data_IF_428196514433
#
_entry.id   IF_428196514433
#
_cell.length_a   1.000
_cell.length_b   1.000
_cell.length_c   1.000
_cell.angle_alpha   90.00
_cell.angle_beta   90.00
_cell.angle_gamma   90.00
#
_symmetry.space_group_name_H-M   'P 1'
#
loop_
_entity.id
_entity.type
_entity.pdbx_description
1 polymer ?
#
# COMPACT_ATOMS: atom_id res chain seq x y z
N UNK A 1 -73.60 -36.21 -53.01
CA UNK A 1 -73.65 -35.60 -51.50
C UNK A 1 -71.92 -36.28 -50.83
N UNK A 2 -71.46 -37.37 -51.62
CA UNK A 2 -70.31 -38.09 -50.46
C UNK A 2 -68.77 -37.07 -51.72
N UNK A 3 -69.01 -36.67 -52.71
CA UNK A 3 -67.49 -35.83 -52.99
C UNK A 3 -67.45 -34.66 -52.31
N UNK A 4 -68.47 -33.58 -51.92
CA UNK A 4 -68.26 -32.30 -51.56
C UNK A 4 -67.74 -32.32 -50.26
N UNK A 5 -68.09 -33.70 -49.25
CA UNK A 5 -67.60 -34.16 -47.84
C UNK A 5 -65.84 -34.17 -48.47
N UNK A 6 -65.36 -34.53 -49.01
CA UNK A 6 -64.09 -35.11 -49.24
C UNK A 6 -63.37 -33.60 -49.81
N UNK A 7 -63.81 -32.92 -50.68
CA UNK A 7 -63.27 -31.28 -50.71
C UNK A 7 -62.81 -30.87 -49.92
N UNK A 8 -63.77 -30.59 -48.74
CA UNK A 8 -63.43 -29.91 -47.65
C UNK A 8 -62.69 -30.47 -46.33
N UNK A 9 -63.04 -31.36 -46.20
CA UNK A 9 -61.98 -32.63 -45.54
C UNK A 9 -60.58 -31.85 -45.69
N UNK A 10 -60.19 -32.13 -46.78
CA UNK A 10 -59.05 -31.92 -47.10
C UNK A 10 -58.19 -30.63 -47.11
N UNK A 11 -58.89 -29.62 -47.58
CA UNK A 11 -59.10 -28.33 -47.13
C UNK A 11 -58.70 -27.93 -45.99
N UNK A 12 -59.69 -28.25 -44.92
CA UNK A 12 -58.89 -27.90 -43.61
C UNK A 12 -58.11 -28.55 -43.27
N UNK A 13 -57.91 -29.91 -43.20
CA UNK A 13 -56.29 -30.48 -42.97
C UNK A 13 -55.34 -29.53 -43.44
N UNK A 14 -55.30 -29.28 -44.69
CA UNK A 14 -54.40 -28.47 -44.97
C UNK A 14 -54.05 -27.22 -44.82
N UNK A 15 -54.96 -26.52 -44.44
CA UNK A 15 -55.07 -25.46 -43.61
C UNK A 15 -54.51 -25.60 -42.26
N UNK A 16 -54.85 -26.37 -41.29
CA UNK A 16 -54.38 -26.54 -40.20
C UNK A 16 -52.32 -27.03 -39.96
N UNK A 17 -52.33 -27.66 -40.90
CA UNK A 17 -50.78 -28.52 -41.07
C UNK A 17 -49.94 -27.07 -41.37
N UNK A 18 -50.43 -25.96 -42.07
CA UNK A 18 -49.52 -24.78 -42.53
C UNK A 18 -49.47 -23.82 -41.32
N UNK A 19 -50.70 -23.50 -40.12
CA UNK A 19 -50.32 -22.67 -39.33
C UNK A 19 -50.10 -23.34 -38.27
N UNK A 20 -49.60 -24.40 -38.45
CA UNK A 20 -48.91 -25.44 -37.16
C UNK A 20 -47.25 -25.25 -37.43
N UNK A 21 -46.91 -25.03 -38.94
CA UNK A 21 -45.98 -24.75 -39.49
C UNK A 21 -44.79 -23.62 -39.04
N UNK A 22 -46.30 -22.41 -39.30
CA UNK A 22 -45.75 -20.94 -38.80
C UNK A 22 -45.58 -20.76 -37.30
N UNK A 23 -46.56 -21.25 -36.40
CA UNK A 23 -46.37 -21.06 -35.04
C UNK A 23 -44.98 -21.84 -34.29
N UNK A 24 -44.23 -23.10 -35.19
CA UNK A 24 -43.05 -23.24 -34.36
C UNK A 24 -41.83 -23.02 -34.71
N UNK A 25 -41.27 -21.91 -35.86
CA UNK A 25 -40.39 -21.21 -36.24
C UNK A 25 -40.40 -19.80 -35.27
N UNK A 26 -41.33 -19.39 -35.07
CA UNK A 26 -41.26 -17.86 -34.63
C UNK A 26 -40.61 -17.93 -33.02
N UNK A 27 -41.10 -18.82 -32.21
CA UNK A 27 -40.66 -19.38 -30.64
C UNK A 27 -38.97 -19.88 -30.60
N UNK A 28 -38.53 -20.17 -31.81
CA UNK A 28 -37.02 -20.42 -31.48
C UNK A 28 -36.23 -19.52 -32.03
N UNK A 29 -36.69 -18.40 -33.02
CA UNK A 29 -35.97 -17.19 -33.24
C UNK A 29 -36.17 -16.60 -32.04
N UNK A 30 -37.21 -16.19 -31.83
CA UNK A 30 -37.14 -15.10 -30.15
C UNK A 30 -36.42 -15.45 -28.93
N UNK A 31 -36.60 -17.06 -28.83
CA UNK A 31 -35.58 -17.61 -27.86
C UNK A 31 -33.80 -17.32 -27.97
N UNK A 32 -33.71 -17.45 -29.31
CA UNK A 32 -32.11 -17.77 -29.33
C UNK A 32 -31.60 -15.75 -29.82
N UNK A 33 -32.68 -14.83 -29.78
CA UNK A 33 -32.28 -13.46 -30.15
C UNK A 33 -31.72 -13.19 -28.45
N UNK A 34 -32.95 -13.84 -27.08
CA UNK A 34 -33.13 -13.53 -26.21
C UNK A 34 -32.09 -14.07 -25.21
N UNK A 35 -31.13 -15.35 -25.74
CA UNK A 35 -30.02 -15.72 -25.03
C UNK A 35 -28.51 -15.00 -25.35
N UNK A 36 -28.68 -15.02 -26.75
CA UNK A 36 -27.66 -13.97 -27.29
C UNK A 36 -27.11 -12.22 -26.35
N UNK A 37 -28.50 -12.10 -26.52
CA UNK A 37 -28.79 -10.68 -26.11
C UNK A 37 -28.85 -10.49 -24.43
N UNK A 38 -28.95 -11.22 -23.15
CA UNK A 38 -28.85 -11.68 -21.80
C UNK A 38 -27.59 -12.15 -22.10
N UNK A 39 -26.62 -12.73 -22.46
CA UNK A 39 -25.03 -13.12 -23.13
C UNK A 39 -24.52 -12.07 -22.72
N UNK A 40 -24.77 -10.79 -23.83
CA UNK A 40 -24.11 -9.63 -23.95
C UNK A 40 -24.08 -8.74 -22.93
N UNK A 41 -25.51 -8.53 -23.04
CA UNK A 41 -25.71 -7.59 -21.54
C UNK A 41 -25.09 -8.25 -19.87
N UNK A 42 -24.69 -9.24 -19.70
CA UNK A 42 -24.30 -10.20 -18.58
C UNK A 42 -22.98 -9.65 -18.89
N UNK A 43 -22.05 -10.03 -20.21
CA UNK A 43 -20.55 -9.51 -20.25
C UNK A 43 -20.29 -8.35 -20.27
N UNK A 44 -21.37 -7.35 -20.62
CA UNK A 44 -21.41 -6.04 -20.08
C UNK A 44 -21.25 -5.77 -19.02
N UNK A 45 -22.32 -6.34 -18.12
CA UNK A 45 -21.78 -5.75 -16.14
C UNK A 45 -21.06 -5.92 -16.14
N UNK A 46 -20.50 -7.33 -16.41
CA UNK A 46 -18.81 -8.21 -15.82
C UNK A 46 -17.92 -7.23 -16.20
N UNK A 47 -17.78 -7.16 -17.43
CA UNK A 47 -16.83 -6.05 -17.73
C UNK A 47 -16.87 -4.61 -16.96
N UNK A 48 -17.93 -3.79 -16.93
CA UNK A 48 -18.55 -2.95 -16.48
C UNK A 48 -17.59 -2.97 -14.73
N UNK A 49 -18.13 -4.07 -14.52
CA UNK A 49 -18.01 -4.65 -12.66
C UNK A 49 -16.45 -4.50 -12.76
N UNK A 50 -15.51 -5.19 -13.19
CA UNK A 50 -14.05 -5.49 -13.44
C UNK A 50 -13.36 -3.95 -13.65
N UNK A 51 -13.50 -3.03 -14.46
CA UNK A 51 -13.40 -1.92 -15.11
C UNK A 51 -13.49 -1.20 -13.87
N UNK A 52 -14.72 -0.98 -12.92
CA UNK A 52 -14.70 -0.68 -11.68
C UNK A 52 -14.04 -1.05 -10.47
N UNK A 53 -14.05 -2.33 -10.35
CA UNK A 53 -12.58 -2.69 -9.14
C UNK A 53 -11.19 -2.32 -9.75
N UNK A 54 -10.99 -2.24 -11.36
CA UNK A 54 -9.60 -1.87 -11.69
C UNK A 54 -9.52 -0.01 -11.06
N UNK A 55 -10.82 0.47 -11.52
CA UNK A 55 -10.61 2.08 -11.37
C UNK A 55 -10.53 2.28 -9.40
N UNK A 56 -11.37 1.54 -8.38
CA UNK A 56 -11.22 1.37 -6.99
C UNK A 56 -9.68 1.03 -6.76
N UNK A 57 -9.49 0.00 -7.22
CA UNK A 57 -8.05 -0.05 -7.32
C UNK A 57 -6.70 0.93 -7.34
N UNK A 58 -7.11 1.15 -8.77
CA UNK A 58 -6.05 2.30 -9.15
C UNK A 58 -6.15 3.74 -8.56
N UNK A 59 -7.50 3.96 -7.89
CA UNK A 59 -7.78 5.27 -7.10
C UNK A 59 -7.16 4.57 -5.68
N UNK A 60 -6.92 3.75 -4.94
CA UNK A 60 -6.27 3.47 -4.22
C UNK A 60 -4.94 3.80 -4.04
N UNK A 61 -4.42 5.11 -3.86
CA UNK A 61 -3.04 5.56 -3.20
C UNK A 61 -2.34 4.57 -2.18
N UNK A 62 -2.19 3.19 -2.86
CA UNK A 62 -1.37 2.46 -2.32
C UNK A 62 -0.02 2.41 -2.61
N UNK A 63 0.76 3.78 -2.92
CA UNK A 63 1.65 4.07 -3.61
C UNK A 63 2.18 4.96 -2.51
N UNK A 64 3.55 4.31 -1.05
CA UNK A 64 4.20 4.86 -0.52
C UNK A 64 3.49 6.02 0.24
N UNK A 65 3.44 6.20 1.39
CA UNK A 65 2.95 6.86 2.33
C UNK A 65 1.80 7.50 2.89
N UNK A 66 1.22 7.06 3.47
CA UNK A 66 -0.05 7.53 4.06
C UNK A 66 -0.11 9.20 4.15
N UNK A 67 -0.81 9.49 2.66
CA UNK A 67 -1.14 11.09 2.66
C UNK A 67 -1.49 11.35 3.82
N UNK A 68 -2.39 10.48 4.50
CA UNK A 68 -3.30 11.34 5.77
C UNK A 68 -2.26 11.70 7.10
N UNK A 69 -0.82 11.24 7.22
CA UNK A 69 0.45 11.16 8.01
C UNK A 69 1.21 13.14 8.01
N UNK A 70 1.37 13.05 6.68
CA UNK A 70 2.36 14.30 6.29
C UNK A 70 1.46 15.65 6.87
N UNK A 71 2.35 16.58 7.78
CA UNK A 71 2.23 17.46 8.52
C UNK A 71 1.14 17.47 9.96
N UNK A 72 0.89 16.38 10.13
CA UNK A 72 0.80 15.91 11.66
C UNK A 72 1.99 16.02 12.86
N UNK A 73 1.71 16.42 13.26
CA UNK A 73 2.72 16.12 14.75
C UNK A 73 3.52 15.07 14.97
N UNK A 74 4.30 14.65 15.08
CA UNK A 74 5.07 14.17 15.67
C UNK A 74 4.70 13.40 16.96
N UNK A 75 4.45 11.82 17.27
CA UNK A 75 4.45 11.67 18.45
C UNK A 75 6.03 11.18 19.11
N UNK A 76 5.19 12.81 20.85
CA UNK A 76 6.83 12.33 22.05
C UNK A 76 7.26 11.57 22.25
N UNK A 77 7.71 10.96 22.80
CA UNK A 77 8.42 9.69 23.67
C UNK A 77 9.42 9.98 24.15
N UNK A 78 9.73 9.53 25.54
CA UNK A 78 10.76 9.12 26.51
C UNK A 78 11.67 8.74 25.64
N UNK A 79 13.45 8.81 25.64
CA UNK A 79 14.67 8.15 25.36
C UNK A 79 15.55 8.29 26.24
N UNK A 80 16.32 7.41 26.06
CA UNK A 80 18.03 7.87 26.40
C UNK A 80 18.77 8.10 25.29
N UNK A 81 19.71 9.29 25.55
CA UNK A 81 20.42 9.79 24.34
C UNK A 81 21.86 9.86 25.23
N UNK A 82 23.09 9.60 24.63
CA UNK A 82 24.38 9.36 25.03
C UNK A 82 24.34 9.38 27.15
N UNK A 83 23.38 8.37 27.34
CA UNK A 83 23.27 8.06 28.99
C UNK A 83 22.60 8.81 29.54
N UNK A 84 21.47 9.62 28.87
CA UNK A 84 20.80 10.92 29.57
C UNK A 84 19.58 11.20 29.34
N UNK A 85 18.46 10.87 29.97
CA UNK A 85 17.02 11.28 29.88
C UNK A 85 16.74 12.22 28.46
N UNK A 86 15.95 11.59 27.83
CA UNK A 86 15.58 12.93 26.38
C UNK A 86 14.11 12.78 26.18
N UNK A 87 13.48 13.84 25.43
CA UNK A 87 12.59 13.14 24.54
C UNK A 87 12.86 13.32 23.17
N UNK A 88 12.16 12.82 21.90
CA UNK A 88 11.91 13.27 20.90
C UNK A 88 11.91 14.77 20.44
N UNK A 89 10.91 15.86 21.02
CA UNK A 89 11.03 16.64 21.23
C UNK A 89 11.87 17.70 21.14
N UNK A 90 13.14 17.30 22.06
CA UNK A 90 14.47 18.15 22.44
C UNK A 90 15.07 17.58 20.84
N UNK A 91 15.00 17.16 20.05
CA UNK A 91 15.31 16.98 18.72
C UNK A 91 14.70 18.04 17.39
N UNK A 92 13.62 18.78 18.05
CA UNK A 92 13.35 20.20 17.50
C UNK A 92 14.32 20.79 17.08
N UNK A 93 13.89 21.60 15.65
CA UNK A 93 14.88 22.54 15.00
C UNK A 93 15.92 21.49 13.98
N UNK A 94 16.27 20.26 13.63
CA UNK A 94 16.70 18.74 12.98
C UNK A 94 15.72 18.66 12.47
N UNK A 95 16.03 18.16 11.03
CA UNK A 95 15.81 16.71 10.62
C UNK A 95 15.74 15.91 10.76
N UNK A 96 14.99 14.93 11.39
CA UNK A 96 14.99 13.67 12.08
C UNK A 96 14.50 12.20 10.89
N UNK A 97 15.26 11.71 10.91
CA UNK A 97 14.80 10.19 10.66
C UNK A 97 14.29 8.82 11.49
N UNK A 98 13.34 8.81 11.92
CA UNK A 98 13.45 8.05 13.27
C UNK A 98 13.35 6.46 12.44
N UNK A 99 13.65 6.04 12.80
CA UNK A 99 13.83 5.08 12.08
C UNK A 99 14.19 3.23 12.80
N UNK A 100 12.50 2.28 13.09
CA UNK A 100 12.29 1.72 13.49
C UNK A 100 13.06 0.47 13.16
N UNK A 101 13.97 -0.70 13.94
CA UNK A 101 14.73 -1.69 13.37
C UNK A 101 14.65 -2.98 14.60
N UNK A 102 15.43 -3.74 14.14
CA UNK A 102 15.74 -5.15 14.99
C UNK A 102 16.58 -5.72 14.28
N UNK A 103 17.82 -6.85 15.28
CA UNK A 103 18.76 -7.40 15.03
C UNK A 103 18.54 -8.45 14.10
N UNK A 104 17.65 -8.76 14.02
CA UNK A 104 16.90 -10.10 13.60
C UNK A 104 16.08 -9.76 12.06
N UNK A 105 16.23 -9.04 11.44
CA UNK A 105 15.13 -8.18 10.57
C UNK A 105 16.28 -7.91 9.20
N UNK A 106 16.47 -9.20 8.35
CA UNK A 106 17.79 -9.07 7.60
C UNK A 106 17.93 -7.37 6.74
N UNK A 107 16.55 -7.27 5.96
CA UNK A 107 16.83 -6.41 5.35
C UNK A 107 16.56 -4.38 6.14
N UNK A 108 16.51 -4.79 7.72
CA UNK A 108 17.29 -3.86 8.84
C UNK A 108 18.41 -4.00 8.50
N UNK A 109 19.06 -5.12 8.25
CA UNK A 109 20.64 -5.64 7.90
C UNK A 109 21.02 -4.92 6.76
N UNK A 110 20.84 -4.65 5.90
CA UNK A 110 20.61 -4.37 4.19
C UNK A 110 21.16 -2.83 4.91
N UNK A 111 19.59 -2.17 5.11
CA UNK A 111 20.04 -0.90 4.84
C UNK A 111 21.33 0.01 6.10
N UNK A 112 21.58 -0.62 7.08
CA UNK A 112 22.39 -0.24 8.05
C UNK A 112 23.46 0.26 7.55
N UNK A 113 24.36 0.25 6.75
CA UNK A 113 25.34 1.09 6.54
C UNK A 113 25.09 1.79 5.77
N UNK A 114 23.65 2.13 4.90
CA UNK A 114 23.70 3.22 3.92
C UNK A 114 22.90 4.64 4.60
N UNK A 115 22.57 3.49 5.86
CA UNK A 115 22.08 5.13 7.33
C UNK A 115 23.24 5.52 7.48
N UNK A 116 24.39 4.93 8.29
CA UNK A 116 25.26 5.27 8.70
C UNK A 116 26.17 6.31 7.61
N UNK A 117 26.38 6.04 6.19
CA UNK A 117 26.46 7.32 5.42
C UNK A 117 25.53 8.54 5.18
N UNK A 118 24.55 8.56 5.49
CA UNK A 118 23.49 9.62 5.52
C UNK A 118 23.60 10.37 6.72
N UNK A 119 23.51 9.68 7.53
CA UNK A 119 24.29 10.27 9.16
C UNK A 119 24.82 11.38 8.65
N UNK A 120 26.63 10.59 8.08
CA UNK A 120 27.63 11.37 8.10
C UNK A 120 27.41 12.56 7.28
N UNK A 121 26.36 12.36 6.26
CA UNK A 121 25.95 13.98 5.27
C UNK A 121 25.04 14.83 5.93
N UNK A 122 24.28 14.18 7.15
CA UNK A 122 23.27 15.22 7.55
C UNK A 122 23.38 15.65 8.41
N UNK A 123 24.25 15.09 9.90
CA UNK A 123 24.81 15.91 10.74
C UNK A 123 25.57 16.90 10.75
N UNK A 124 26.12 17.48 9.88
CA UNK A 124 26.46 19.20 9.54
C UNK A 124 25.84 19.66 9.23
N UNK A 125 24.33 19.61 8.65
CA UNK A 125 23.44 20.46 8.19
C UNK A 125 22.21 20.27 9.01
N UNK A 126 21.95 20.06 10.31
CA UNK A 126 20.76 20.00 11.08
C UNK A 126 20.26 18.67 10.97
N UNK A 127 20.80 17.63 10.35
CA UNK A 127 20.07 16.38 10.47
C UNK A 127 20.43 15.48 11.95
N UNK A 128 19.61 14.42 11.79
CA UNK A 128 20.27 13.37 12.60
C UNK A 128 19.05 11.94 12.08
N UNK A 129 19.58 10.41 11.80
CA UNK A 129 18.88 9.45 12.06
C UNK A 129 18.74 9.07 13.51
N UNK A 130 17.86 8.92 14.29
CA UNK A 130 17.38 8.39 15.55
C UNK A 130 16.75 6.59 15.47
N UNK A 131 17.62 5.86 15.68
CA UNK A 131 17.20 4.55 15.38
C UNK A 131 16.11 4.14 16.99
N UNK A 132 15.44 3.47 16.69
CA UNK A 132 14.94 3.08 17.68
C UNK A 132 14.88 1.06 17.21
N UNK A 133 15.61 0.32 18.15
CA UNK A 133 15.59 -0.99 18.26
C UNK A 133 14.37 -1.77 18.81
N UNK A 134 13.89 -2.60 18.49
CA UNK A 134 12.52 -3.44 19.48
C UNK A 134 13.44 -4.76 19.89
N UNK A 135 14.43 -4.83 19.85
CA UNK A 135 15.08 -6.35 20.26
C UNK A 135 14.91 -6.62 22.15
N UNK A 136 14.80 -7.58 22.30
CA UNK A 136 14.66 -8.19 23.65
C UNK A 136 15.92 -8.12 24.17
N UNK A 137 16.60 -8.67 23.40
CA UNK A 137 18.18 -9.08 24.06
C UNK A 137 19.11 -7.98 23.45
N UNK A 138 19.61 -7.37 24.75
CA UNK A 138 20.67 -6.62 25.14
C UNK A 138 21.88 -6.94 24.31
N UNK A 139 22.36 -7.99 24.62
CA UNK A 139 23.76 -8.26 23.67
C UNK A 139 23.65 -8.22 22.42
N UNK A 140 22.86 -9.32 21.98
CA UNK A 140 22.67 -9.23 20.17
C UNK A 140 22.49 -7.59 19.41
N UNK A 141 22.03 -6.63 20.51
CA UNK A 141 21.51 -5.26 20.16
C UNK A 141 22.95 -4.73 20.03
N UNK A 142 23.94 -4.69 21.15
CA UNK A 142 24.92 -4.09 21.48
C UNK A 142 26.22 -4.89 20.53
N UNK A 143 26.00 -5.61 20.27
CA UNK A 143 26.98 -6.92 19.25
C UNK A 143 26.36 -6.04 17.74
N UNK A 144 25.02 -5.96 17.10
CA UNK A 144 25.01 -5.38 16.57
C UNK A 144 25.76 -3.91 16.17
N UNK A 145 25.44 -3.18 16.70
CA UNK A 145 25.93 -1.90 16.99
C UNK A 145 27.36 -2.00 16.96
N UNK A 146 27.91 -2.64 17.47
CA UNK A 146 29.77 -2.98 16.76
C UNK A 146 30.27 -3.34 15.62
N UNK A 147 29.10 -4.18 15.17
CA UNK A 147 29.68 -5.09 14.41
C UNK A 147 29.60 -4.23 12.80
N UNK A 148 28.16 -3.30 12.84
CA UNK A 148 27.88 -2.40 11.54
C UNK A 148 28.56 -1.34 11.74
N UNK A 149 29.11 -0.69 13.28
CA UNK A 149 29.77 0.19 13.45
C UNK A 149 28.48 1.21 13.34
N UNK A 150 27.82 1.33 14.10
CA UNK A 150 26.39 2.24 13.51
C UNK A 150 26.77 3.57 14.65
N UNK A 151 26.84 4.59 13.77
CA UNK A 151 27.08 5.75 14.04
C UNK A 151 25.90 7.01 14.28
N UNK A 152 25.02 6.44 14.17
CA UNK A 152 23.88 7.24 14.59
C UNK A 152 23.02 6.97 15.79
N UNK A 153 22.33 8.12 16.54
CA UNK A 153 22.14 7.72 18.08
C UNK A 153 21.09 6.97 17.86
N UNK A 154 21.30 5.82 18.81
CA UNK A 154 20.24 4.70 19.04
C UNK A 154 19.88 4.39 20.33
N UNK A 155 18.54 3.84 20.72
CA UNK A 155 18.29 3.54 21.89
C UNK A 155 17.34 1.91 21.64
N UNK A 156 17.07 1.01 22.76
CA UNK A 156 15.85 -0.20 22.76
C UNK A 156 14.93 0.12 23.18
N UNK A 157 13.65 -0.09 22.82
CA UNK A 157 12.48 -0.28 23.32
C UNK A 157 11.73 -1.60 23.62
N UNK A 158 12.25 -2.25 24.48
CA UNK A 158 11.75 -3.50 24.63
C UNK A 158 10.44 -3.48 25.06
N UNK A 159 9.38 -2.17 25.14
CA UNK A 159 8.53 -2.57 25.34
C UNK A 159 7.65 -2.43 23.71
N UNK A 160 7.92 -2.37 22.38
CA UNK A 160 7.40 -2.32 21.53
C UNK A 160 6.38 -0.99 21.12
N UNK A 161 6.20 -0.19 22.65
CA UNK A 161 5.01 0.42 22.48
C UNK A 161 5.01 2.11 22.00
N UNK A 162 6.77 2.60 21.08
CA UNK A 162 7.15 3.53 20.54
C UNK A 162 6.35 3.11 19.59
N UNK A 163 7.29 2.38 18.31
CA UNK A 163 6.93 1.92 17.05
C UNK A 163 5.38 1.61 17.05
N UNK A 164 4.35 0.88 17.84
CA UNK A 164 3.35 0.37 17.72
C UNK A 164 2.30 1.67 17.87
N UNK A 165 2.92 3.09 18.80
CA UNK A 165 2.00 4.29 18.52
C UNK A 165 2.25 5.34 17.34
N UNK A 166 3.05 4.45 16.55
CA UNK A 166 3.71 5.42 15.27
C UNK A 166 2.95 4.38 13.85
N UNK A 167 1.95 3.22 14.68
CA UNK A 167 1.38 2.20 13.63
C UNK A 167 2.32 1.46 12.78
N UNK A 168 3.48 1.61 13.55
CA UNK A 168 4.65 0.32 12.77
C UNK A 168 4.60 -0.99 13.28
N UNK A 169 4.06 -1.90 12.01
CA UNK A 169 3.97 -3.38 12.57
C UNK A 169 4.75 -4.44 12.19
N UNK A 170 5.58 -4.20 11.02
CA UNK A 170 6.79 -4.51 10.52
C UNK A 170 7.94 -3.37 10.28
N UNK A 171 9.38 -4.30 10.21
CA UNK A 171 10.39 -3.62 9.91
C UNK A 171 11.17 -4.08 8.63
N UNK A 172 12.17 -2.97 8.30
CA UNK A 172 12.45 -1.27 9.22
C UNK A 172 11.04 -0.68 8.77
N UNK A 173 10.74 0.26 9.11
CA UNK A 173 9.67 1.56 9.03
C UNK A 173 10.70 3.15 9.23
N UNK A 174 10.61 4.13 8.74
CA UNK A 174 11.41 5.31 8.82
C UNK A 174 10.22 6.49 8.63
N UNK A 175 10.22 7.20 9.56
CA UNK A 175 9.78 8.80 9.75
C UNK A 175 10.25 9.43 9.45
N UNK A 176 9.99 10.69 8.54
CA UNK A 176 11.35 11.55 8.24
C UNK A 176 10.14 12.77 9.05
N UNK A 177 11.09 13.32 10.09
CA UNK A 177 10.37 14.87 10.48
C UNK A 177 10.91 15.93 10.49
N UNK A 178 10.88 16.67 10.52
CA UNK A 178 10.55 18.25 9.67
C UNK A 178 11.15 18.72 11.17
N UNK A 179 11.74 20.49 10.31
CA UNK A 179 12.59 20.63 11.67
C UNK A 179 11.67 21.37 12.50
N UNK A 180 10.17 21.26 11.98
CA UNK A 180 8.98 21.94 13.05
C UNK A 180 8.63 20.50 14.06
N UNK A 181 9.11 19.42 13.75
CA UNK A 181 8.70 18.34 14.53
C UNK A 181 6.98 17.71 13.94
N UNK A 182 7.23 18.03 12.87
CA UNK A 182 6.11 17.29 12.07
C UNK A 182 6.74 16.25 10.74
N UNK A 183 5.57 15.46 10.88
CA UNK A 183 5.41 13.86 10.20
C UNK A 183 5.55 14.63 8.33
N UNK A 184 6.33 14.28 7.21
CA UNK A 184 7.13 14.76 6.38
C UNK A 184 6.38 13.15 5.55
N UNK A 185 6.85 12.30 5.77
CA UNK A 185 6.68 10.86 5.34
C UNK A 185 6.75 9.95 5.61
N UNK A 186 6.20 8.49 5.67
CA UNK A 186 6.47 7.06 6.49
C UNK A 186 7.07 6.39 4.92
N UNK A 187 8.12 6.12 4.92
CA UNK A 187 9.11 4.77 4.40
C UNK A 187 8.67 3.64 4.69
N UNK A 188 8.42 2.90 4.28
CA UNK A 188 8.29 1.41 4.99
C UNK A 188 9.44 0.70 3.66
N UNK A 189 10.12 -0.42 4.52
CA UNK A 189 10.71 -1.64 4.14
C UNK A 189 12.16 -0.46 4.11
N UNK A 190 13.41 -1.81 3.55
CA UNK A 190 14.30 -1.39 3.11
C UNK A 190 14.88 -0.15 1.99
N UNK A 191 15.73 0.65 2.48
CA UNK A 191 16.13 1.94 0.99
C UNK A 191 17.54 1.71 1.16
N UNK A 192 17.94 1.99 0.18
CA UNK A 192 19.21 2.94 -0.18
C UNK A 192 19.71 4.09 0.08
N UNK A 193 19.72 4.28 1.79
CA UNK A 193 19.88 5.95 1.80
C UNK A 193 20.77 6.56 1.42
N UNK A 194 22.00 5.93 0.35
CA UNK A 194 23.15 6.74 0.07
C UNK A 194 22.29 7.03 -1.24
N UNK A 195 21.42 6.53 -2.19
CA UNK A 195 20.94 6.80 -3.24
C UNK A 195 20.46 8.24 -3.51
N UNK A 196 20.94 8.52 -4.89
CA UNK A 196 20.52 10.16 -5.16
C UNK A 196 19.44 10.36 -4.95
N UNK A 197 18.25 9.71 -5.18
CA UNK A 197 17.26 10.18 -5.04
C UNK A 197 16.78 10.66 -3.45
N UNK A 198 17.23 9.59 -3.14
CA UNK A 198 17.04 9.95 -1.31
C UNK A 198 17.82 10.91 -0.70
N UNK A 199 18.76 11.10 -1.07
CA UNK A 199 19.78 12.24 -0.73
C UNK A 199 19.35 13.27 -1.26
N UNK A 200 18.64 13.38 -2.45
CA UNK A 200 17.76 15.03 -3.35
C UNK A 200 16.93 15.40 -2.17
N UNK A 201 15.91 14.32 -1.94
CA UNK A 201 14.69 14.11 -0.47
C UNK A 201 15.22 14.75 0.35
N UNK A 202 16.33 14.02 1.22
CA UNK A 202 16.63 14.62 2.83
C UNK A 202 17.09 15.52 2.38
N UNK A 203 18.03 16.39 1.12
CA UNK A 203 18.18 17.65 1.24
C UNK A 203 17.54 18.76 1.00
N UNK A 204 16.62 18.41 0.53
CA UNK A 204 15.44 19.56 -0.15
C UNK A 204 14.86 19.97 2.16
N UNK A 205 14.27 18.45 2.40
CA UNK A 205 13.91 19.34 3.91
C UNK A 205 15.17 19.93 4.77
N UNK A 206 16.43 19.94 4.36
CA UNK A 206 17.22 20.14 5.47
C UNK A 206 17.34 21.65 4.76
N UNK A 207 17.16 22.01 3.34
CA UNK A 207 17.43 23.36 3.24
C UNK A 207 15.81 24.37 3.10
N UNK A 208 15.13 23.07 3.53
CA UNK A 208 13.67 24.29 4.20
C UNK A 208 14.02 25.35 5.17
N UNK A 209 13.68 26.55 5.28
CA UNK A 209 13.47 27.78 6.62
C UNK A 209 12.71 27.34 7.91
#
# INVERSE_FOLDING_TARGET
MEVENRICAKATRRARSQNARFRFADTRIIGRLDKGLKRKLNTGLVLAFIAGLIFLFARSDYRQGEPSLRGQPAKDFALTLDGKPAHLFDLRGKVVLLNFWATWCPPCVEEAQSLNQLQQRIAPLGGTILGVSVDDDKQAYENFLKTYNITFPTFRDTTKQIPLSYGTTMYPDTYVITRSGRLDRKIVGAQDWASPDMTAYINSLLNEK
#
